data_IF_990250967909
#
_entry.id   IF_990250967909
#
_cell.length_a   1.000
_cell.length_b   1.000
_cell.length_c   1.000
_cell.angle_alpha   90.00
_cell.angle_beta   90.00
_cell.angle_gamma   90.00
#
_symmetry.space_group_name_H-M   'P 1'
#
loop_
_entity.id
_entity.type
_entity.pdbx_description
1 polymer ?
#
# COMPACT_ATOMS: atom_id res chain seq x y z
N UNK A 1 3.97 17.60 2.56
CA UNK A 1 3.34 19.17 2.95
C UNK A 1 2.20 18.75 3.59
N UNK A 2 0.92 18.02 3.16
CA UNK A 2 -0.47 17.77 3.61
C UNK A 2 -0.03 16.88 5.06
N UNK A 3 0.95 15.97 4.79
CA UNK A 3 0.80 15.15 6.17
C UNK A 3 1.99 15.72 7.31
N UNK A 4 2.27 16.90 7.19
CA UNK A 4 3.49 17.96 8.10
C UNK A 4 4.89 16.72 8.15
N UNK A 5 5.30 15.86 7.46
CA UNK A 5 6.28 15.34 7.56
C UNK A 5 6.98 16.12 7.25
N UNK A 6 8.63 16.63 7.52
CA UNK A 6 9.02 18.04 6.98
C UNK A 6 10.52 16.92 6.81
N UNK A 7 10.60 15.90 7.13
CA UNK A 7 12.04 15.53 6.42
C UNK A 7 11.90 14.40 5.09
N UNK A 8 10.80 14.41 4.77
CA UNK A 8 10.23 14.28 3.40
C UNK A 8 10.10 15.33 2.49
N UNK A 9 10.98 16.69 2.85
CA UNK A 9 11.07 17.88 1.73
C UNK A 9 12.05 17.99 0.85
N UNK A 10 11.53 17.95 -0.65
CA UNK A 10 12.24 17.68 -1.23
C UNK A 10 12.64 19.47 -2.09
N UNK A 11 13.71 19.70 -2.26
CA UNK A 11 14.56 20.97 -2.80
C UNK A 11 14.38 21.09 -4.54
N UNK A 12 13.16 21.13 -4.58
CA UNK A 12 12.57 20.83 -6.22
C UNK A 12 13.28 21.88 -7.29
N UNK A 13 13.06 23.02 -6.40
CA UNK A 13 13.42 23.83 -7.56
C UNK A 13 15.35 24.52 -7.37
N UNK A 14 16.08 23.73 -6.77
CA UNK A 14 17.58 23.35 -6.95
C UNK A 14 17.36 22.50 -8.17
N UNK A 15 16.93 21.14 -8.18
CA UNK A 15 16.73 20.44 -9.16
C UNK A 15 16.25 20.70 -10.49
N UNK A 16 15.12 21.53 -10.44
CA UNK A 16 14.80 22.10 -11.55
C UNK A 16 15.81 22.80 -12.41
N UNK A 17 16.49 23.79 -11.42
CA UNK A 17 17.38 24.80 -12.03
C UNK A 17 19.08 24.35 -12.50
N UNK A 18 19.32 23.07 -12.48
CA UNK A 18 20.05 22.62 -12.73
C UNK A 18 20.35 20.95 -13.41
N UNK A 19 18.85 21.10 -13.66
CA UNK A 19 18.27 20.08 -14.84
C UNK A 19 18.55 20.68 -16.60
N UNK A 20 19.14 19.61 -17.26
CA UNK A 20 19.60 19.69 -18.71
C UNK A 20 19.17 18.64 -19.34
N UNK A 21 19.38 19.20 -20.87
CA UNK A 21 19.16 17.97 -21.76
C UNK A 21 20.31 17.52 -22.18
N UNK A 22 21.01 16.39 -22.25
CA UNK A 22 22.72 15.52 -22.96
C UNK A 22 22.41 15.02 -23.38
N UNK A 23 22.44 14.96 -24.76
CA UNK A 23 22.39 13.66 -25.45
C UNK A 23 21.12 12.96 -25.67
N UNK A 24 19.74 13.87 -25.84
CA UNK A 24 18.47 13.46 -25.52
C UNK A 24 18.02 12.48 -24.03
N UNK A 25 18.86 12.87 -23.20
CA UNK A 25 18.98 12.50 -22.08
C UNK A 25 18.54 13.38 -20.95
N UNK A 26 17.77 13.38 -19.94
CA UNK A 26 17.69 14.39 -18.60
C UNK A 26 18.88 14.10 -17.70
N UNK A 27 19.64 15.24 -17.37
CA UNK A 27 21.02 15.00 -17.00
C UNK A 27 20.55 16.65 -15.71
N UNK A 28 21.39 15.96 -14.84
CA UNK A 28 22.20 17.01 -13.36
C UNK A 28 22.90 17.91 -13.46
N UNK A 29 22.99 19.18 -13.99
CA UNK A 29 24.70 19.61 -13.70
C UNK A 29 25.17 19.42 -12.33
N UNK A 30 26.63 19.12 -12.35
CA UNK A 30 27.25 18.77 -10.82
C UNK A 30 27.04 19.44 -9.65
N UNK A 31 26.70 20.46 -9.90
CA UNK A 31 26.16 21.91 -8.69
C UNK A 31 24.93 21.31 -8.04
N UNK A 32 24.23 20.76 -8.69
CA UNK A 32 22.86 20.15 -8.48
C UNK A 32 22.76 18.54 -7.93
N UNK A 33 24.02 18.00 -7.22
CA UNK A 33 24.32 16.69 -6.34
C UNK A 33 23.59 16.97 -5.29
N UNK A 34 23.92 17.70 -4.70
CA UNK A 34 23.16 17.69 -3.43
C UNK A 34 21.61 18.02 -3.02
N UNK A 35 21.01 18.25 -4.18
CA UNK A 35 19.69 18.39 -3.88
C UNK A 35 19.53 16.53 -4.51
N UNK A 36 19.75 16.49 -5.42
CA UNK A 36 19.19 14.70 -5.57
C UNK A 36 19.69 13.95 -4.60
N UNK A 37 21.21 14.21 -3.63
CA UNK A 37 21.36 13.18 -2.36
C UNK A 37 20.05 13.69 -1.45
N UNK A 38 19.59 14.80 -1.46
CA UNK A 38 18.54 15.29 -0.53
C UNK A 38 16.86 14.50 -0.97
N UNK A 39 16.70 14.76 -2.03
CA UNK A 39 15.73 13.67 -2.62
C UNK A 39 15.49 12.74 -2.54
N UNK A 40 16.83 11.83 -2.47
CA UNK A 40 17.01 10.27 -2.36
C UNK A 40 16.35 9.78 -1.02
N UNK A 41 17.20 10.85 -0.24
CA UNK A 41 17.09 10.69 1.51
C UNK A 41 15.80 10.67 1.60
N UNK A 42 14.60 12.05 1.34
CA UNK A 42 13.55 12.74 1.37
C UNK A 42 12.76 11.42 1.10
N UNK A 43 12.80 10.57 0.26
CA UNK A 43 11.91 9.22 -0.92
C UNK A 43 12.05 8.32 0.46
N UNK A 44 12.99 7.86 0.47
CA UNK A 44 12.90 6.86 1.43
C UNK A 44 12.62 7.43 2.67
N UNK A 45 12.60 8.23 3.38
CA UNK A 45 11.75 8.74 4.56
C UNK A 45 10.44 9.07 4.69
N UNK A 46 10.11 9.44 3.38
CA UNK A 46 8.50 9.26 2.66
C UNK A 46 8.09 7.93 2.94
N UNK A 47 8.80 6.91 1.91
CA UNK A 47 8.25 5.32 2.43
C UNK A 47 8.06 4.99 3.66
N UNK A 48 9.73 5.04 4.39
CA UNK A 48 9.16 4.83 5.64
C UNK A 48 8.04 5.28 6.66
N UNK A 49 8.31 6.16 6.64
CA UNK A 49 7.20 7.62 7.78
C UNK A 49 5.61 7.64 7.51
N UNK A 50 5.87 7.18 5.73
CA UNK A 50 3.91 7.80 5.45
C UNK A 50 3.46 6.14 4.73
N UNK A 51 4.17 5.84 3.28
CA UNK A 51 3.65 4.88 2.75
C UNK A 51 3.94 3.63 3.45
N UNK A 52 4.30 3.29 3.84
CA UNK A 52 4.39 2.20 4.82
C UNK A 52 4.28 2.32 6.19
N UNK A 53 3.65 3.36 6.77
CA UNK A 53 3.34 3.34 8.06
C UNK A 53 2.64 2.10 8.61
N UNK A 54 2.80 1.39 9.75
CA UNK A 54 1.72 0.45 10.52
C UNK A 54 0.38 1.05 10.29
N UNK A 55 -0.06 2.02 10.37
CA UNK A 55 -1.51 2.25 10.39
C UNK A 55 -1.80 2.29 9.38
N UNK A 56 -1.45 3.04 7.85
CA UNK A 56 -1.93 2.83 6.59
C UNK A 56 -2.01 1.06 6.57
N UNK A 57 -0.89 0.24 6.59
CA UNK A 57 -0.34 -1.04 6.30
C UNK A 57 -2.14 -1.92 6.72
N UNK A 58 -2.27 -1.43 7.79
CA UNK A 58 -3.38 -1.90 8.89
C UNK A 58 -4.86 -1.28 7.96
N UNK A 59 -4.81 -0.34 7.87
CA UNK A 59 -6.85 0.62 7.16
C UNK A 59 -6.37 -0.67 5.46
N UNK A 60 -5.18 -0.53 4.82
CA UNK A 60 -5.58 -1.22 3.80
C UNK A 60 -5.49 -2.68 3.49
N UNK A 61 -5.29 -3.22 4.27
CA UNK A 61 -5.48 -4.81 5.10
C UNK A 61 -7.17 -4.68 5.09
N UNK A 62 -7.48 -3.98 6.00
CA UNK A 62 -8.97 -3.54 6.23
C UNK A 62 -9.84 -3.36 5.25
N UNK A 63 -9.64 -2.67 4.34
CA UNK A 63 -10.19 -2.18 2.69
C UNK A 63 -10.12 -3.54 1.90
N UNK A 64 -8.68 -4.08 2.04
CA UNK A 64 -8.68 -5.20 1.08
C UNK A 64 -9.96 -6.53 1.55
N UNK A 65 -9.64 -6.93 3.02
CA UNK A 65 -10.87 -8.03 3.65
C UNK A 65 -11.92 -7.49 3.24
N UNK A 66 -12.50 -6.20 3.57
CA UNK A 66 -14.17 -5.99 3.06
C UNK A 66 -14.27 -6.72 1.53
N UNK A 67 -13.59 -5.87 0.88
CA UNK A 67 -13.85 -6.30 -1.12
C UNK A 67 -13.69 -7.98 -1.07
N UNK A 68 -12.93 -8.29 -0.12
CA UNK A 68 -12.52 -9.98 -0.68
C UNK A 68 -13.92 -10.83 0.11
N UNK A 69 -14.46 -10.18 0.88
CA UNK A 69 -15.25 -10.80 1.59
C UNK A 69 -16.61 -10.65 0.79
N UNK A 70 -16.77 -9.03 0.05
CA UNK A 70 -18.10 -8.89 -0.88
C UNK A 70 -18.00 -9.61 -2.01
N UNK A 71 -16.72 -9.77 -2.12
CA UNK A 71 -16.56 -11.41 -3.41
C UNK A 71 -16.51 -12.63 -3.80
N UNK A 72 -16.14 -13.10 -2.18
CA UNK A 72 -17.21 -14.63 -1.79
C UNK A 72 -18.45 -14.29 -1.60
N UNK A 73 -18.97 -13.02 -0.49
CA UNK A 73 -20.40 -13.21 -0.78
C UNK A 73 -21.08 -13.45 -2.13
N UNK A 74 -20.62 -12.75 -3.24
CA UNK A 74 -21.17 -12.97 -4.33
C UNK A 74 -20.83 -14.32 -5.26
N UNK A 75 -19.56 -14.83 -4.99
CA UNK A 75 -19.55 -16.08 -5.51
C UNK A 75 -20.34 -17.16 -5.01
N UNK A 76 -20.65 -17.02 -3.65
CA UNK A 76 -22.03 -17.88 -2.73
C UNK A 76 -22.90 -17.21 -3.44
N UNK A 77 -23.08 -17.00 -4.28
CA UNK A 77 -25.03 -16.38 -4.49
C UNK A 77 -25.43 -15.64 -3.83
N UNK A 78 -24.83 -15.15 -2.75
CA UNK A 78 -25.78 -14.28 -1.62
C UNK A 78 -25.90 -12.76 -2.89
N UNK A 79 -27.12 -12.35 -2.57
CA UNK A 79 -27.64 -10.80 -3.07
C UNK A 79 -26.54 -9.75 -1.68
N UNK A 80 -26.69 -9.03 -2.50
CA UNK A 80 -25.88 -7.62 -2.01
C UNK A 80 -26.40 -6.28 -2.17
N UNK A 81 -26.94 -5.43 -1.62
CA UNK A 81 -26.89 -4.16 -2.18
C UNK A 81 -26.12 -3.32 -2.80
N UNK A 82 -25.62 -2.56 -3.22
CA UNK A 82 -25.22 -1.73 -4.14
C UNK A 82 -26.09 -0.27 -3.98
N UNK A 83 -25.36 0.34 -3.33
CA UNK A 83 -24.92 2.09 -3.90
C UNK A 83 -24.48 3.14 -4.84
N UNK A 84 -23.86 1.48 -5.37
CA UNK A 84 -23.03 2.45 -6.66
C UNK A 84 -23.28 1.68 -7.96
N UNK A 85 -23.82 2.10 -8.72
CA UNK A 85 -23.76 0.88 -10.29
C UNK A 85 -22.27 0.80 -11.00
N UNK A 86 -21.59 1.57 -10.69
CA UNK A 86 -19.96 1.41 -11.33
C UNK A 86 -19.08 0.45 -10.51
N UNK A 87 -19.29 0.67 -9.19
CA UNK A 87 -18.74 -0.24 -8.64
C UNK A 87 -19.09 -1.19 -8.50
N UNK A 88 -20.66 -1.83 -8.41
CA UNK A 88 -21.35 -3.01 -8.78
C UNK A 88 -20.62 -3.88 -10.31
N UNK A 89 -20.72 -3.28 -10.91
CA UNK A 89 -20.29 -3.23 -12.42
C UNK A 89 -18.82 -4.13 -12.11
N UNK A 90 -17.86 -3.57 -11.45
CA UNK A 90 -16.81 -4.22 -11.64
C UNK A 90 -16.17 -5.26 -10.21
N UNK A 91 -17.36 -5.58 -9.12
CA UNK A 91 -17.09 -6.37 -8.61
C UNK A 91 -18.60 -7.57 -9.15
N UNK A 92 -19.56 -7.45 -9.65
CA UNK A 92 -20.36 -8.46 -10.36
C UNK A 92 -20.34 -8.90 -11.64
N UNK A 93 -19.30 -8.28 -12.70
CA UNK A 93 -19.03 -8.71 -13.85
C UNK A 93 -17.44 -8.97 -13.97
N UNK A 94 -16.51 -8.91 -12.66
CA UNK A 94 -15.35 -9.25 -12.77
C UNK A 94 -14.72 -8.75 -13.97
N UNK A 95 -14.93 -7.81 -14.87
CA UNK A 95 -14.28 -7.62 -16.18
C UNK A 95 -12.63 -7.27 -16.10
N UNK A 96 -11.90 -8.31 -17.10
CA UNK A 96 -10.34 -7.95 -16.96
C UNK A 96 -9.59 -7.01 -17.90
N UNK A 97 -8.85 -6.44 -17.52
CA UNK A 97 -8.04 -5.46 -18.17
C UNK A 97 -6.91 -5.80 -19.46
N UNK A 98 -6.43 -7.20 -19.08
CA UNK A 98 -5.97 -8.40 -19.70
C UNK A 98 -6.56 -8.76 -20.66
N UNK A 99 -8.02 -9.01 -20.35
CA UNK A 99 -8.44 -9.76 -22.19
C UNK A 99 -8.76 -8.50 -22.91
N UNK A 100 -9.59 -7.60 -22.57
CA UNK A 100 -10.26 -6.09 -23.46
C UNK A 100 -10.26 -5.48 -22.61
N UNK A 101 -10.04 -3.90 -22.60
CA UNK A 101 -10.78 -2.82 -22.27
C UNK A 101 -12.26 -2.38 -23.30
N UNK A 102 -13.11 -2.51 -22.36
CA UNK A 102 -14.22 -2.48 -23.40
C UNK A 102 -14.42 -0.59 -23.08
N UNK A 103 -15.11 -0.10 -24.14
CA UNK A 103 -16.07 1.06 -23.60
C UNK A 103 -16.68 1.16 -22.46
N UNK A 104 -17.93 0.13 -21.86
CA UNK A 104 -18.10 -0.10 -20.61
C UNK A 104 -17.60 0.26 -19.52
N UNK A 105 -16.41 -0.82 -19.66
CA UNK A 105 -15.54 -0.76 -18.72
C UNK A 105 -14.87 1.10 -18.62
N UNK A 106 -14.29 1.41 -19.49
CA UNK A 106 -14.22 2.98 -19.34
C UNK A 106 -14.96 3.97 -18.84
N UNK A 107 -16.01 3.62 -19.14
CA UNK A 107 -17.43 4.66 -18.63
C UNK A 107 -18.04 4.58 -17.53
N UNK A 108 -17.53 3.18 -16.63
CA UNK A 108 -17.84 2.54 -15.56
C UNK A 108 -16.51 3.02 -14.62
N UNK A 109 -15.75 2.89 -14.84
CA UNK A 109 -14.10 3.40 -13.97
C UNK A 109 -13.96 4.59 -14.21
N UNK A 110 -14.48 5.92 -14.73
CA UNK A 110 -14.53 7.45 -14.76
C UNK A 110 -15.42 7.52 -14.01
N UNK A 111 -16.43 6.79 -13.99
CA UNK A 111 -17.80 7.20 -12.85
C UNK A 111 -17.37 7.10 -11.26
N UNK A 112 -16.54 6.61 -11.47
CA UNK A 112 -16.12 5.95 -9.77
C UNK A 112 -15.39 6.77 -9.03
N UNK A 113 -15.56 6.97 -7.38
CA UNK A 113 -14.52 8.02 -6.80
C UNK A 113 -14.72 7.30 -5.09
N UNK A 114 -14.13 7.92 -4.26
CA UNK A 114 -13.66 8.04 -3.30
C UNK A 114 -15.23 7.41 -2.26
N UNK A 115 -16.40 8.25 -3.17
CA UNK A 115 -17.61 8.15 -2.65
C UNK A 115 -18.01 6.58 -2.48
N UNK A 116 -18.50 6.06 -3.75
CA UNK A 116 -18.84 4.99 -4.39
C UNK A 116 -18.37 4.30 -3.57
N UNK A 117 -17.34 3.58 -2.94
CA UNK A 117 -16.24 3.35 -1.95
C UNK A 117 -17.04 3.67 -0.69
N UNK A 118 -17.17 4.36 -0.21
CA UNK A 118 -17.16 4.91 1.31
C UNK A 118 -19.22 4.60 1.41
N UNK A 119 -19.82 5.30 0.25
CA UNK A 119 -21.41 4.80 0.52
C UNK A 119 -21.73 3.26 0.54
N UNK A 120 -20.75 2.67 -0.24
CA UNK A 120 -21.10 1.03 -0.41
C UNK A 120 -20.49 0.54 0.92
N UNK A 121 -19.53 0.69 1.72
CA UNK A 121 -19.08 0.48 3.00
C UNK A 121 -20.19 1.10 4.15
N UNK A 122 -20.79 2.01 4.09
CA UNK A 122 -22.30 2.34 4.99
C UNK A 122 -23.43 1.38 4.89
N UNK A 123 -23.49 0.98 3.60
CA UNK A 123 -24.59 0.50 3.04
C UNK A 123 -24.20 -1.30 3.75
N UNK A 124 -23.12 -1.40 3.12
CA UNK A 124 -22.48 -3.10 4.11
C UNK A 124 -22.00 -2.86 5.45
N UNK A 125 -22.55 -2.28 6.19
CA UNK A 125 -22.60 -1.83 7.16
C UNK A 125 -23.55 -2.51 8.29
N UNK A 126 -24.54 -2.67 7.60
CA UNK A 126 -25.78 -2.82 7.66
C UNK A 126 -26.14 -3.89 6.92
N UNK A 127 -25.56 -4.90 6.42
CA UNK A 127 -25.69 -6.60 6.19
C UNK A 127 -25.60 -7.65 7.29
N UNK A 128 -26.27 -8.07 6.71
CA UNK A 128 -26.72 -10.22 7.51
C UNK A 128 -25.40 -10.23 8.14
N UNK A 129 -24.90 -10.20 6.93
CA UNK A 129 -23.32 -10.67 7.03
C UNK A 129 -22.49 -10.06 7.31
N UNK A 130 -22.34 -11.06 9.24
CA UNK A 130 -21.62 -10.00 10.59
C UNK A 130 -20.36 -9.86 10.23
N UNK A 131 -19.89 -10.92 9.54
CA UNK A 131 -18.22 -11.13 9.04
C UNK A 131 -17.96 -9.36 8.30
N UNK A 132 -19.05 -8.92 7.27
CA UNK A 132 -18.70 -7.65 5.97
C UNK A 132 -19.04 -6.61 6.96
N UNK A 133 -20.32 -6.86 8.01
CA UNK A 133 -21.07 -5.83 8.54
C UNK A 133 -19.76 -5.17 9.67
N UNK A 134 -19.08 -6.04 10.49
CA UNK A 134 -17.80 -6.09 10.99
C UNK A 134 -17.18 -5.41 10.90
N UNK A 135 -16.27 -5.66 9.86
CA UNK A 135 -15.28 -5.29 8.71
C UNK A 135 -15.52 -3.78 8.56
N UNK A 136 -16.70 -3.26 8.05
CA UNK A 136 -17.66 -2.17 7.42
C UNK A 136 -17.39 -1.22 8.67
N UNK A 137 -17.96 -1.15 9.90
CA UNK A 137 -18.07 -0.74 11.04
C UNK A 137 -16.67 -0.13 11.75
N UNK A 138 -15.50 -1.40 11.54
CA UNK A 138 -14.32 -1.17 11.67
C UNK A 138 -13.42 0.08 10.82
N UNK A 139 -13.77 0.08 9.58
CA UNK A 139 -13.03 0.86 9.02
C UNK A 139 -14.01 2.63 8.96
N UNK A 140 -15.16 2.25 8.87
CA UNK A 140 -16.16 3.73 9.25
C UNK A 140 -15.73 4.66 10.77
N UNK A 141 -15.64 3.27 12.00
CA UNK A 141 -15.06 3.97 13.24
C UNK A 141 -13.71 3.96 13.78
N UNK A 142 -12.80 3.54 12.31
CA UNK A 142 -11.38 3.73 12.37
C UNK A 142 -10.83 2.17 13.29
N UNK A 143 -11.53 1.80 13.93
CA UNK A 143 -11.23 0.56 14.84
C UNK A 143 -10.23 -0.36 13.72
N UNK A 144 -9.20 0.71 13.44
CA UNK A 144 -8.12 -0.45 12.29
C UNK A 144 -7.51 -1.84 13.30
N UNK A 145 -7.09 -2.62 12.43
CA UNK A 145 -5.92 -3.51 12.45
C UNK A 145 -4.83 -3.15 13.66
N UNK A 146 -4.00 -4.28 14.09
CA UNK A 146 -2.73 -3.73 14.80
C UNK A 146 -1.81 -4.39 13.72
N UNK A 147 -0.47 -4.17 13.41
CA UNK A 147 0.43 -3.71 12.65
C UNK A 147 1.78 -4.65 13.50
N UNK A 148 2.25 -5.57 13.16
CA UNK A 148 3.25 -5.47 13.92
C UNK A 148 4.37 -6.42 12.85
N UNK A 149 5.21 -5.43 12.81
CA UNK A 149 6.66 -6.08 12.35
C UNK A 149 7.52 -7.03 13.16
N UNK A 150 7.87 -7.70 12.28
CA UNK A 150 8.60 -9.11 12.18
C UNK A 150 10.59 -8.90 12.06
N UNK A 151 11.61 -9.52 12.53
CA UNK A 151 12.46 -9.24 12.03
C UNK A 151 12.90 -11.08 11.25
N UNK A 152 12.00 -11.57 11.38
CA UNK A 152 12.03 -12.86 10.10
C UNK A 152 10.59 -13.28 9.64
N UNK A 153 10.74 -14.02 8.54
CA UNK A 153 9.68 -14.10 7.85
C UNK A 153 9.05 -15.56 8.93
N UNK A 154 7.97 -15.06 9.71
CA UNK A 154 6.95 -16.49 10.37
C UNK A 154 7.07 -17.76 9.69
N UNK A 155 7.28 -18.75 10.76
CA UNK A 155 7.02 -20.43 10.56
C UNK A 155 5.29 -20.58 10.37
N UNK A 156 5.59 -21.66 9.55
CA UNK A 156 4.38 -22.49 9.86
C UNK A 156 3.97 -22.24 11.11
N UNK A 157 4.44 -22.64 12.35
CA UNK A 157 4.02 -23.28 13.51
C UNK A 157 4.12 -21.26 14.26
N UNK A 158 4.18 -20.51 13.95
CA UNK A 158 4.26 -18.92 14.84
C UNK A 158 2.82 -18.84 13.72
N UNK A 159 2.93 -18.93 12.35
CA UNK A 159 1.04 -18.76 11.60
C UNK A 159 0.05 -19.57 12.51
N UNK A 160 0.22 -20.77 12.74
CA UNK A 160 -1.12 -21.68 13.19
C UNK A 160 -0.95 -21.07 14.85
N UNK A 161 0.05 -20.35 15.79
CA UNK A 161 -0.23 -19.53 17.15
C UNK A 161 -1.17 -18.67 16.96
N UNK A 162 -0.44 -17.31 16.11
CA UNK A 162 -1.93 -16.42 15.90
C UNK A 162 -3.06 -16.77 15.15
N UNK A 163 -2.98 -18.17 14.15
CA UNK A 163 -4.54 -17.77 13.90
C UNK A 163 -5.23 -18.43 15.34
N UNK A 164 -4.67 -19.43 15.83
CA UNK A 164 -5.57 -19.57 17.23
C UNK A 164 -5.93 -19.05 18.05
N UNK A 165 -5.05 -17.89 18.29
CA UNK A 165 -5.50 -16.52 19.06
C UNK A 165 -6.65 -15.75 18.45
N UNK A 166 -6.55 -15.96 17.07
CA UNK A 166 -7.56 -15.35 16.26
C UNK A 166 -8.66 -15.89 16.38
N UNK A 167 -8.66 -16.93 16.16
CA UNK A 167 -9.86 -18.04 16.55
C UNK A 167 -10.94 -17.84 18.12
N UNK A 168 -9.60 -17.76 18.83
CA UNK A 168 -10.40 -17.30 19.99
C UNK A 168 -10.82 -15.78 20.64
N UNK A 169 -10.47 -14.71 19.14
CA UNK A 169 -10.82 -13.07 19.40
C UNK A 169 -12.51 -13.44 18.90
N UNK A 170 -12.27 -14.16 17.57
CA UNK A 170 -13.45 -14.12 16.91
C UNK A 170 -15.14 -14.64 17.62
N UNK A 171 -14.53 -15.89 18.28
CA UNK A 171 -15.37 -16.43 19.17
C UNK A 171 -16.05 -15.39 20.08
N UNK A 172 -15.02 -14.54 20.63
CA UNK A 172 -15.39 -13.25 21.42
C UNK A 172 -16.30 -12.25 21.35
N UNK A 173 -16.36 -12.09 19.98
CA UNK A 173 -16.80 -11.44 19.04
C UNK A 173 -18.10 -11.62 18.50
N UNK A 174 -18.16 -12.90 19.15
CA UNK A 174 -19.38 -13.68 18.12
C UNK A 174 -19.77 -14.48 16.43
N UNK A 175 -18.15 -14.21 16.16
CA UNK A 175 -17.96 -13.64 14.58
C UNK A 175 -17.74 -15.71 14.17
N UNK A 176 -18.16 -16.11 13.00
CA UNK A 176 -17.29 -17.31 12.77
C UNK A 176 -16.22 -17.34 12.43
N UNK A 177 -15.88 -19.26 12.89
CA UNK A 177 -14.32 -19.19 13.27
C UNK A 177 -13.74 -20.65 12.43
N UNK A 178 -14.25 -20.14 10.73
CA UNK A 178 -13.77 -20.97 9.94
C UNK A 178 -12.15 -20.87 9.26
N UNK A 179 -11.73 -21.12 8.89
CA UNK A 179 -10.27 -20.67 8.10
C UNK A 179 -10.39 -19.32 7.13
N UNK A 180 -11.81 -19.72 6.16
CA UNK A 180 -11.72 -18.57 5.58
C UNK A 180 -11.74 -17.28 6.22
N UNK A 181 -12.88 -17.39 6.87
CA UNK A 181 -13.14 -16.13 7.79
C UNK A 181 -11.88 -15.34 8.44
N UNK A 182 -11.23 -16.02 9.12
CA UNK A 182 -9.74 -16.13 9.55
C UNK A 182 -8.63 -14.81 8.71
N UNK A 183 -8.71 -15.59 7.51
CA UNK A 183 -8.03 -14.80 6.77
C UNK A 183 -8.29 -13.12 6.62
N UNK A 184 -9.51 -13.03 6.15
CA UNK A 184 -10.25 -11.27 6.87
C UNK A 184 -9.91 -10.58 7.74
N UNK A 185 -8.92 -11.55 9.20
CA UNK A 185 -8.84 -10.61 10.16
C UNK A 185 -6.94 -10.83 10.38
N UNK A 186 -6.24 -11.52 9.42
CA UNK A 186 -4.72 -12.14 9.83
C UNK A 186 -4.07 -12.36 8.47
N UNK A 187 -3.61 -11.42 8.65
CA UNK A 187 -2.82 -11.17 7.31
C UNK A 187 -0.97 -11.25 7.68
N UNK A 188 -0.17 -12.03 6.67
CA UNK A 188 1.22 -11.89 6.73
C UNK A 188 1.41 -11.78 5.55
N UNK A 189 2.42 -10.03 5.17
CA UNK A 189 3.15 -9.83 4.33
C UNK A 189 4.54 -9.17 4.73
N UNK A 190 4.70 -9.06 3.35
CA UNK A 190 6.30 -8.22 3.03
C UNK A 190 6.44 -6.99 2.58
N UNK A 191 6.86 -5.68 3.49
CA UNK A 191 7.20 -4.30 2.85
C UNK A 191 8.21 -4.56 2.16
N UNK A 192 8.58 -3.93 0.83
CA UNK A 192 9.51 -3.51 0.29
C UNK A 192 9.93 -2.13 -0.26
N UNK A 193 10.92 -1.46 0.39
CA UNK A 193 11.11 -0.17 0.06
C UNK A 193 12.45 -0.41 -0.77
N UNK A 194 12.63 0.76 -1.49
CA UNK A 194 13.82 0.72 -2.66
C UNK A 194 13.70 2.17 -3.17
N UNK A 195 14.67 3.08 -2.20
CA UNK A 195 14.24 4.75 -2.07
C UNK A 195 15.31 5.22 -3.45
N UNK A 196 15.93 3.92 -4.55
CA UNK A 196 16.16 4.33 -5.74
C UNK A 196 17.43 2.93 -5.98
N UNK A 197 17.11 2.86 -7.12
CA UNK A 197 17.03 1.74 -8.23
C UNK A 197 18.11 1.90 -9.30
N UNK A 198 19.64 1.56 -8.93
CA UNK A 198 20.56 1.40 -9.72
C UNK A 198 20.34 1.29 -11.46
N UNK A 199 19.51 -0.16 -11.32
CA UNK A 199 18.36 -0.75 -12.64
C UNK A 199 17.62 0.09 -13.39
N UNK A 200 18.08 0.89 -14.64
CA UNK A 200 17.26 1.03 -15.37
C UNK A 200 16.15 2.52 -15.41
N UNK A 201 17.08 3.34 -13.60
CA UNK A 201 16.13 4.16 -13.31
C UNK A 201 17.15 5.12 -12.51
N UNK A 202 18.14 5.13 -13.71
CA UNK A 202 19.85 5.90 -12.65
C UNK A 202 19.51 7.45 -13.10
N UNK A 203 20.32 8.34 -12.16
CA UNK A 203 20.06 9.87 -12.07
C UNK A 203 21.35 9.75 -12.61
N UNK A 204 21.53 10.77 -13.71
CA UNK A 204 23.01 11.22 -14.42
C UNK A 204 23.15 12.43 -14.09
N UNK A 205 24.14 12.62 -13.56
CA UNK A 205 25.41 13.95 -12.59
C UNK A 205 26.35 14.63 -14.51
N UNK A 206 25.67 15.55 -14.73
CA UNK A 206 26.71 16.44 -15.91
C UNK A 206 28.24 16.83 -15.30
N UNK A 207 29.17 16.25 -15.25
CA UNK A 207 30.35 17.02 -15.28
C UNK A 207 31.56 17.09 -16.45
N UNK A 208 32.17 17.95 -16.59
CA UNK A 208 32.65 18.07 -17.60
C UNK A 208 32.49 17.30 -19.45
N UNK A 209 30.59 18.07 -19.57
CA UNK A 209 30.55 17.72 -20.68
C UNK A 209 30.57 15.82 -20.60
N UNK A 210 30.64 15.19 -19.22
CA UNK A 210 30.36 13.48 -19.81
C UNK A 210 29.08 13.40 -18.51
N UNK A 211 28.43 12.37 -19.07
CA UNK A 211 27.12 12.08 -18.23
C UNK A 211 27.56 11.09 -17.28
N UNK A 212 28.12 11.64 -15.61
CA UNK A 212 29.02 10.04 -14.65
C UNK A 212 26.84 9.66 -13.97
N UNK A 213 27.25 8.32 -13.79
CA UNK A 213 25.76 7.77 -12.77
C UNK A 213 26.12 8.85 -11.50
N UNK A 214 24.71 8.78 -11.11
CA UNK A 214 24.83 9.59 -9.66
C UNK A 214 25.98 8.95 -7.99
N UNK A 215 25.26 7.60 -8.24
CA UNK A 215 25.98 6.62 -7.18
C UNK A 215 28.02 6.66 -7.58
N UNK A 216 28.36 7.04 -8.45
CA UNK A 216 30.00 7.14 -8.93
C UNK A 216 30.19 8.89 -9.00
N UNK A 217 29.18 9.86 -8.96
CA UNK A 217 29.50 11.31 -8.83
C UNK A 217 29.25 11.97 -6.94
N UNK A 218 28.71 10.91 -6.31
CA UNK A 218 28.27 11.17 -4.99
C UNK A 218 29.64 11.10 -4.32
N UNK A 219 30.44 11.74 -3.36
CA UNK A 219 30.76 11.82 -3.02
C UNK A 219 30.82 11.12 -1.33
N UNK A 220 29.38 10.78 -1.24
CA UNK A 220 29.04 10.65 0.59
C UNK A 220 28.71 8.74 0.14
N UNK A 221 29.46 8.17 0.76
CA UNK A 221 29.68 6.47 0.50
C UNK A 221 28.49 6.47 1.26
N UNK A 222 27.49 6.83 2.18
CA UNK A 222 26.31 6.53 2.79
C UNK A 222 25.29 6.17 2.36
N UNK A 223 25.47 7.15 0.89
CA UNK A 223 23.87 6.94 0.17
C UNK A 223 23.69 6.45 -0.77
N UNK A 224 25.01 4.98 -0.91
CA UNK A 224 24.93 4.11 -1.71
C UNK A 224 24.06 3.19 -0.68
N UNK A 225 24.53 3.04 0.47
CA UNK A 225 23.63 1.84 1.42
C UNK A 225 22.33 2.38 1.26
N UNK A 226 21.98 3.77 1.10
CA UNK A 226 20.74 4.12 1.21
C UNK A 226 20.07 3.39 0.30
N UNK A 227 20.33 3.19 -1.36
CA UNK A 227 20.23 2.27 -2.08
C UNK A 227 19.37 0.94 -1.80
N UNK A 228 20.06 0.15 -0.89
CA UNK A 228 19.81 -1.29 -0.75
C UNK A 228 18.43 -1.38 -0.24
N UNK A 229 17.51 -2.09 -1.05
CA UNK A 229 15.90 -2.64 -0.27
C UNK A 229 15.58 -2.99 0.94
N UNK A 230 15.41 -2.33 1.52
CA UNK A 230 14.54 -2.94 2.79
C UNK A 230 13.43 -3.50 2.72
N UNK A 231 13.19 -4.70 3.34
CA UNK A 231 12.57 -5.58 3.65
C UNK A 231 11.77 -5.90 4.82
N UNK A 232 10.70 -6.05 5.33
CA UNK A 232 10.50 -6.11 6.81
C UNK A 232 8.83 -6.80 6.43
N UNK A 233 9.26 -7.80 7.41
CA UNK A 233 7.82 -8.86 7.50
C UNK A 233 6.88 -8.17 8.09
N UNK A 234 5.54 -8.72 8.03
CA UNK A 234 4.66 -7.91 9.48
C UNK A 234 3.55 -8.97 9.55
N UNK A 235 2.42 -8.75 10.43
CA UNK A 235 1.26 -9.08 10.44
C UNK A 235 0.40 -8.16 11.13
N UNK A 236 -0.56 -8.14 10.11
CA UNK A 236 -1.82 -7.35 10.85
C UNK A 236 -2.62 -8.76 11.50
N UNK A 237 -3.35 -7.82 12.49
CA UNK A 237 -4.17 -8.94 13.51
C UNK A 237 -5.10 -8.36 14.27
N UNK A 238 -5.63 -8.59 15.03
CA UNK A 238 -6.82 -8.08 16.10
C UNK A 238 -5.98 -7.67 16.82
N UNK A 239 -6.25 -6.26 17.64
CA UNK A 239 -5.55 -5.90 18.45
C UNK A 239 -5.93 -6.52 19.86
N UNK A 240 -6.31 -7.25 20.20
CA UNK A 240 -6.93 -8.20 21.14
C UNK A 240 -6.00 -9.41 21.73
N UNK A 241 -5.14 -9.63 19.98
CA UNK A 241 -3.92 -10.53 20.30
C UNK A 241 -2.88 -9.85 20.05
N UNK A 242 -2.33 -10.78 21.32
CA UNK A 242 -0.76 -10.14 21.28
C UNK A 242 0.19 -11.68 20.63
N UNK A 243 1.50 -10.81 19.67
CA UNK A 243 2.42 -11.55 19.15
C UNK A 243 3.39 -10.99 19.86
#
# INVERSE_FOLDING_TARGET
>A
FFTGVSEGTVGINRILKTMRVFKGNIVIEKKGIYAVENYIIARRLMYMQVYQHKTVLSADFLLRSIFRRVHQLIQDGKELNFASPALQYFLTESPSSKKRISKKMIDRYAEMDDHDVYLSIKLWAKSEDKVLANLCHRFLNRDLFRTTFMDKKPTQAHKNEIKQKTTKALRKLRLPEDDAILDHYICFEQSYSEAYKYKNESIWILEDNKAIEFSKAAETKNIIALTEPVVKHYCVHLKEIEI
#
